data_IF_085247665107
#
_entry.id   IF_085247665107
#
_cell.length_a   1.000
_cell.length_b   1.000
_cell.length_c   1.000
_cell.angle_alpha   90.00
_cell.angle_beta   90.00
_cell.angle_gamma   90.00
#
_symmetry.space_group_name_H-M   'P 1'
#
loop_
_entity.id
_entity.type
_entity.pdbx_description
1 polymer ?
#
# COMPACT_ATOMS: atom_id res chain seq x y z
N UNK A 1 -12.12 -22.21 19.75
CA UNK A 1 -11.12 -21.74 18.81
C UNK A 1 -9.73 -21.48 19.25
N UNK A 2 -8.93 -22.24 18.88
CA UNK A 2 -7.73 -21.87 19.33
C UNK A 2 -6.59 -21.30 17.98
N UNK A 3 -6.83 -19.68 17.97
CA UNK A 3 -5.37 -19.42 17.30
C UNK A 3 -4.25 -19.29 17.97
N UNK A 4 -3.93 -20.10 17.16
CA UNK A 4 -2.00 -20.25 17.49
C UNK A 4 -1.34 -20.19 15.88
N UNK A 5 -1.37 -18.30 16.30
CA UNK A 5 -0.11 -17.85 15.74
C UNK A 5 0.68 -18.49 16.28
N UNK A 6 1.43 -19.78 16.10
CA UNK A 6 2.67 -20.33 16.57
C UNK A 6 3.83 -18.82 15.45
N UNK A 7 4.25 -17.85 16.16
CA UNK A 7 5.97 -17.68 16.24
C UNK A 7 6.74 -17.97 15.18
N UNK A 8 6.44 -17.16 13.80
CA UNK A 8 7.36 -16.84 12.79
C UNK A 8 7.86 -15.70 13.58
N UNK A 9 8.68 -15.69 14.65
CA UNK A 9 9.46 -14.58 15.17
C UNK A 9 11.01 -14.95 14.92
N UNK A 10 11.14 -15.09 13.95
CA UNK A 10 12.64 -15.07 13.08
C UNK A 10 12.79 -13.49 13.82
N UNK A 11 14.13 -13.60 14.90
CA UNK A 11 14.76 -12.58 15.30
C UNK A 11 15.29 -11.80 14.29
N UNK A 12 14.44 -10.81 13.63
CA UNK A 12 15.12 -9.36 12.94
C UNK A 12 16.46 -8.76 13.48
N UNK A 13 16.88 -8.93 14.65
CA UNK A 13 18.00 -8.25 15.33
C UNK A 13 19.22 -8.35 15.13
N UNK A 14 19.55 -10.09 14.32
CA UNK A 14 20.62 -10.23 13.79
C UNK A 14 20.96 -10.07 12.08
N UNK A 15 19.72 -9.68 10.99
CA UNK A 15 20.57 -9.55 10.05
C UNK A 15 21.45 -8.19 10.22
N UNK A 16 22.75 -8.54 9.33
CA UNK A 16 23.58 -7.63 9.37
C UNK A 16 23.74 -6.96 7.79
N UNK A 17 22.63 -7.38 7.42
CA UNK A 17 22.15 -6.35 6.15
C UNK A 17 21.49 -4.93 6.47
N UNK A 18 20.94 -5.12 7.60
CA UNK A 18 20.03 -4.16 8.39
C UNK A 18 20.74 -3.38 9.44
N UNK A 19 21.34 -2.12 8.55
CA UNK A 19 21.68 -1.14 9.84
C UNK A 19 21.10 0.43 10.07
N UNK A 20 21.27 1.08 11.24
CA UNK A 20 20.80 2.04 11.73
C UNK A 20 21.70 2.51 12.21
N UNK A 21 22.18 3.64 12.19
CA UNK A 21 23.23 4.69 13.10
C UNK A 21 22.17 5.09 14.30
N UNK A 22 20.94 4.78 14.53
CA UNK A 22 19.83 4.90 15.38
C UNK A 22 20.04 4.34 16.77
N UNK A 23 20.10 4.08 17.93
CA UNK A 23 20.75 3.01 18.73
C UNK A 23 19.69 2.92 19.58
N UNK A 24 18.55 4.08 19.55
CA UNK A 24 17.72 4.43 19.87
C UNK A 24 16.12 5.63 19.41
N UNK A 25 15.34 5.18 20.33
CA UNK A 25 14.02 6.35 19.68
C UNK A 25 14.98 7.43 20.14
N UNK A 26 14.62 8.35 18.75
CA UNK A 26 15.24 9.54 18.87
C UNK A 26 14.59 10.81 19.81
N UNK A 27 15.15 11.75 20.55
CA UNK A 27 14.78 12.29 21.83
C UNK A 27 13.56 13.72 21.22
N UNK A 28 13.43 13.29 20.08
CA UNK A 28 12.51 14.31 19.89
C UNK A 28 11.63 14.04 19.45
N UNK A 29 11.45 12.72 19.18
CA UNK A 29 10.19 12.00 18.71
C UNK A 29 8.61 12.16 19.73
N UNK A 30 8.98 12.36 21.34
CA UNK A 30 7.71 12.64 21.97
C UNK A 30 7.24 13.90 22.03
N UNK A 31 7.90 14.88 21.60
CA UNK A 31 7.47 16.55 21.33
C UNK A 31 7.18 16.39 19.97
N UNK A 32 7.50 15.97 18.94
CA UNK A 32 6.53 15.37 17.52
C UNK A 32 5.09 15.25 17.98
N UNK A 33 5.27 13.49 18.21
CA UNK A 33 4.22 12.92 18.52
C UNK A 33 3.27 13.96 19.53
N UNK A 34 3.85 14.87 20.32
CA UNK A 34 2.20 15.29 21.05
C UNK A 34 1.84 16.67 20.25
N UNK A 35 3.23 17.55 19.29
CA UNK A 35 2.28 18.19 17.94
C UNK A 35 1.72 17.30 17.38
N UNK A 36 1.64 16.34 16.74
CA UNK A 36 0.91 16.13 15.34
C UNK A 36 -0.71 15.32 16.00
N UNK A 37 -0.52 15.30 17.69
CA UNK A 37 -1.62 14.36 18.23
C UNK A 37 -2.80 15.89 18.62
N UNK A 38 -2.12 17.12 18.79
CA UNK A 38 -2.95 18.55 18.91
C UNK A 38 -3.31 19.36 17.80
N UNK A 39 -2.72 18.31 16.68
CA UNK A 39 -3.47 19.67 15.31
C UNK A 39 -3.66 18.72 13.93
N UNK A 40 -4.74 19.49 13.51
CA UNK A 40 -5.02 18.59 12.89
C UNK A 40 -4.42 19.06 11.48
N UNK A 41 -3.92 17.84 10.69
CA UNK A 41 -3.74 17.74 9.26
C UNK A 41 -4.38 18.40 7.91
N UNK A 42 -3.25 19.35 7.85
CA UNK A 42 -4.17 20.40 6.83
C UNK A 42 -3.33 20.69 5.88
N UNK A 43 -2.26 19.60 5.21
CA UNK A 43 -1.96 19.82 3.70
C UNK A 43 -3.06 19.31 2.86
N UNK A 44 -3.42 20.15 2.03
CA UNK A 44 -3.77 20.45 0.92
C UNK A 44 -4.47 19.18 -0.18
N UNK A 45 -5.13 18.53 -0.75
CA UNK A 45 -4.94 17.28 -1.51
C UNK A 45 -4.49 18.44 -2.77
N UNK A 46 -3.67 17.28 -3.35
CA UNK A 46 -2.79 17.84 -4.88
C UNK A 46 -3.81 17.25 -5.90
N UNK A 47 -4.09 18.07 -6.94
CA UNK A 47 -4.86 17.98 -8.45
C UNK A 47 -4.45 15.95 -8.52
N UNK A 48 -3.37 15.88 -8.60
CA UNK A 48 -3.27 14.74 -9.33
C UNK A 48 -3.97 13.19 -8.21
N UNK A 49 -4.08 13.95 -6.50
CA UNK A 49 -4.79 13.00 -5.67
C UNK A 49 -5.88 12.68 -5.91
N UNK A 50 -6.66 13.88 -6.35
CA UNK A 50 -7.99 14.03 -6.63
C UNK A 50 -8.31 13.51 -8.05
N UNK A 51 -7.35 13.39 -8.95
CA UNK A 51 -8.02 12.80 -10.01
C UNK A 51 -7.79 11.17 -10.38
N UNK A 52 -6.84 10.75 -9.13
CA UNK A 52 -6.59 9.04 -8.70
C UNK A 52 -7.47 8.57 -7.92
N UNK A 53 -8.34 9.53 -7.08
CA UNK A 53 -9.38 9.42 -6.64
C UNK A 53 -10.56 9.40 -7.24
N UNK A 54 -11.08 10.05 -8.19
CA UNK A 54 -11.82 10.09 -9.31
C UNK A 54 -11.92 8.52 -10.30
N UNK A 55 -10.66 8.46 -10.49
CA UNK A 55 -10.21 7.51 -11.07
C UNK A 55 -10.69 5.85 -10.71
N UNK A 56 -10.07 5.93 -9.50
CA UNK A 56 -10.74 4.56 -8.15
C UNK A 56 -11.99 5.11 -7.75
N UNK A 57 -12.81 5.54 -7.90
CA UNK A 57 -14.31 5.39 -7.61
C UNK A 57 -14.95 5.46 -8.82
N UNK A 58 -14.58 5.96 -9.98
CA UNK A 58 -14.98 5.10 -11.14
C UNK A 58 -14.76 3.93 -12.22
N UNK A 59 -13.80 3.41 -11.30
CA UNK A 59 -13.76 1.79 -11.57
C UNK A 59 -14.17 0.81 -10.72
N UNK A 60 -13.95 1.09 -9.50
CA UNK A 60 -14.83 0.26 -8.37
C UNK A 60 -16.57 0.33 -8.53
N UNK A 61 -17.31 1.77 -9.28
CA UNK A 61 -18.31 2.01 -9.43
C UNK A 61 -18.91 0.69 -10.47
N UNK A 62 -17.77 0.82 -11.93
CA UNK A 62 -18.15 -0.42 -12.88
C UNK A 62 -18.25 -1.97 -12.31
N UNK A 63 -17.50 -2.14 -10.82
CA UNK A 63 -17.17 -3.23 -10.40
C UNK A 63 -18.32 -3.35 -9.42
N UNK A 64 -19.37 -2.24 -9.17
CA UNK A 64 -20.91 -2.58 -8.24
C UNK A 64 -20.60 -2.78 -7.11
N UNK A 65 -19.30 -1.92 -6.55
CA UNK A 65 -18.49 -1.25 -4.97
C UNK A 65 -18.49 -2.91 -4.95
N UNK A 66 -17.94 -3.93 -5.00
CA UNK A 66 -17.59 -4.72 -4.84
C UNK A 66 -16.62 -5.12 -3.18
N UNK A 67 -16.46 -5.93 -2.42
CA UNK A 67 -15.61 -5.98 -1.51
C UNK A 67 -14.23 -5.42 -1.77
N UNK A 68 -13.38 -4.64 -1.74
CA UNK A 68 -12.45 -3.53 -1.73
C UNK A 68 -11.12 -3.93 -0.88
N UNK A 69 -9.72 -4.20 -1.58
CA UNK A 69 -9.00 -4.39 -0.60
C UNK A 69 -7.57 -3.18 -1.55
N UNK A 70 -7.17 -2.70 0.15
CA UNK A 70 -6.11 -1.36 -0.68
C UNK A 70 -4.79 -1.92 -0.13
N UNK A 71 -4.17 -2.16 -1.43
CA UNK A 71 -2.19 -2.23 -1.14
C UNK A 71 -1.48 -1.54 -1.11
N UNK A 72 -1.51 -0.43 -0.12
CA UNK A 72 -0.78 0.62 0.08
C UNK A 72 0.49 0.62 0.27
N UNK A 73 1.19 1.34 -0.71
CA UNK A 73 2.62 1.60 -1.29
C UNK A 73 2.80 0.22 -1.93
N UNK A 74 2.16 -0.24 -2.82
CA UNK A 74 2.30 -1.47 -3.63
C UNK A 74 3.48 -1.53 -4.33
N UNK A 75 4.29 -0.44 -4.66
CA UNK A 75 5.61 0.18 -5.16
C UNK A 75 5.30 -0.27 -6.95
N UNK A 76 6.03 -1.46 -7.20
CA UNK A 76 6.13 -1.99 -8.84
C UNK A 76 4.54 -3.05 -9.01
N UNK A 77 4.21 -2.67 -8.42
CA UNK A 77 2.34 -3.19 -8.26
C UNK A 77 2.35 -4.74 -8.63
N UNK A 78 3.23 -5.48 -8.06
CA UNK A 78 3.41 -7.01 -8.46
C UNK A 78 2.43 -7.71 -7.09
N UNK A 79 2.34 -6.95 -5.90
CA UNK A 79 1.45 -7.70 -4.49
C UNK A 79 0.28 -7.23 -4.63
N UNK A 80 0.04 -6.14 -5.86
CA UNK A 80 -1.81 -6.06 -5.95
C UNK A 80 -1.85 -7.25 -6.89
N UNK A 81 -1.25 -7.87 -8.16
CA UNK A 81 -1.82 -8.80 -8.88
C UNK A 81 -2.19 -10.00 -8.09
N UNK A 82 -1.04 -10.09 -7.30
CA UNK A 82 -1.11 -11.07 -6.88
C UNK A 82 -2.34 -11.90 -6.05
N UNK A 83 -2.71 -10.42 -5.05
CA UNK A 83 -3.91 -10.45 -4.14
C UNK A 83 -5.17 -10.43 -4.87
N UNK A 84 -4.76 -9.79 -6.30
CA UNK A 84 -6.59 -9.73 -7.00
C UNK A 84 -6.68 -11.03 -7.74
N UNK A 85 -6.00 -11.53 -8.07
CA UNK A 85 -5.12 -13.18 -8.61
C UNK A 85 -6.13 -14.36 -7.19
N UNK A 86 -5.85 -13.98 -5.92
CA UNK A 86 -6.03 -14.77 -5.07
C UNK A 86 -7.82 -14.51 -4.58
N UNK A 87 -8.25 -12.94 -4.57
CA UNK A 87 -9.56 -13.03 -4.58
C UNK A 87 -10.49 -11.99 -5.83
N UNK A 88 -10.76 -12.94 -6.24
CA UNK A 88 -11.30 -12.68 -7.47
C UNK A 88 -12.49 -11.95 -7.56
N UNK A 89 -13.51 -12.20 -6.05
CA UNK A 89 -14.45 -11.65 -6.40
C UNK A 89 -14.19 -9.56 -5.51
N UNK A 90 -13.02 -10.05 -4.91
CA UNK A 90 -12.84 -8.02 -5.03
C UNK A 90 -12.06 -7.30 -5.89
N UNK A 91 -12.72 -6.20 -5.67
CA UNK A 91 -11.67 -5.18 -6.07
C UNK A 91 -10.62 -4.43 -5.62
N UNK A 92 -9.34 -4.89 -6.24
CA UNK A 92 -8.25 -4.49 -5.31
C UNK A 92 -7.37 -3.00 -6.13
N UNK A 93 -7.27 -2.01 -5.12
CA UNK A 93 -6.25 -1.12 -5.31
C UNK A 93 -5.35 -0.67 -4.85
N UNK A 94 -4.15 -1.11 -5.90
CA UNK A 94 -2.76 -0.97 -5.63
C UNK A 94 -2.28 1.11 -5.60
N UNK A 95 -1.51 1.46 -4.55
CA UNK A 95 -1.47 2.51 -4.23
C UNK A 95 -0.26 3.04 -4.16
N UNK A 96 0.84 4.21 -4.57
CA UNK A 96 2.18 4.08 -4.48
C UNK A 96 2.38 5.22 -4.80
N UNK A 97 3.46 6.12 -4.25
CA UNK A 97 4.10 7.80 -4.46
C UNK A 97 4.13 7.81 -5.56
N UNK A 98 4.98 7.01 -6.55
CA UNK A 98 5.91 7.15 -7.35
C UNK A 98 5.19 6.87 -9.03
N UNK A 99 5.26 7.17 -9.62
CA UNK A 99 4.29 7.66 -11.00
C UNK A 99 5.72 6.41 -11.70
N UNK A 100 7.20 6.78 -11.54
CA UNK A 100 8.45 5.29 -12.15
C UNK A 100 8.04 4.54 -12.00
N UNK A 101 7.68 3.92 -10.33
CA UNK A 101 7.19 2.69 -10.03
C UNK A 101 5.50 1.66 -10.73
N UNK A 102 4.88 2.35 -10.68
CA UNK A 102 3.43 2.72 -11.29
C UNK A 102 3.30 2.38 -12.76
N UNK A 103 4.44 2.76 -13.42
CA UNK A 103 4.44 2.85 -14.94
C UNK A 103 5.54 1.59 -15.30
N UNK A 104 6.40 1.08 -14.26
CA UNK A 104 7.42 -0.40 -14.80
C UNK A 104 6.22 -1.11 -15.68
N UNK A 105 6.67 -0.91 -16.71
CA UNK A 105 6.05 -2.26 -17.64
C UNK A 105 7.21 -3.40 -17.24
N UNK A 106 6.01 -5.13 -16.56
CA UNK A 106 6.41 -5.98 -17.01
C UNK A 106 5.39 -7.04 -17.96
N UNK A 107 6.51 -7.20 -19.07
CA UNK A 107 5.34 -7.97 -20.15
C UNK A 107 4.85 -8.93 -19.94
N UNK A 108 5.59 -9.63 -19.14
CA UNK A 108 5.75 -11.22 -18.48
C UNK A 108 4.16 -11.43 -17.70
N UNK A 109 3.87 -10.20 -17.39
CA UNK A 109 2.26 -10.01 -16.49
C UNK A 109 1.34 -10.26 -17.83
N UNK A 110 1.69 -9.57 -18.88
CA UNK A 110 0.22 -9.37 -19.74
C UNK A 110 -1.00 -10.34 -19.96
N UNK A 111 -0.20 -12.18 -20.04
CA UNK A 111 -1.13 -12.96 -20.55
C UNK A 111 -1.89 -13.66 -19.34
N UNK A 112 -2.09 -13.12 -17.90
CA UNK A 112 -2.27 -13.85 -16.84
C UNK A 112 -2.78 -12.42 -15.74
N UNK A 113 -3.13 -11.35 -16.69
CA UNK A 113 -3.20 -10.46 -15.53
C UNK A 113 -4.70 -10.41 -14.96
N UNK A 114 -4.84 -10.23 -14.12
CA UNK A 114 -6.66 -10.72 -13.62
C UNK A 114 -7.09 -9.15 -13.98
N UNK A 115 -8.29 -9.05 -13.86
CA UNK A 115 -9.27 -7.92 -14.54
C UNK A 115 -9.68 -7.46 -13.22
N UNK A 116 -9.50 -7.14 -11.98
CA UNK A 116 -10.34 -6.75 -10.79
C UNK A 116 -9.52 -5.79 -10.14
N UNK A 117 -8.75 -5.19 -10.40
CA UNK A 117 -7.37 -4.08 -9.92
C UNK A 117 -7.27 -2.90 -10.56
N UNK A 118 -6.92 -1.77 -9.74
CA UNK A 118 -6.23 -1.24 -10.66
C UNK A 118 -5.26 -0.07 -9.97
N UNK A 119 -4.10 0.16 -10.42
CA UNK A 119 -2.80 1.11 -9.61
C UNK A 119 -3.44 2.58 -9.76
N UNK A 120 -3.20 3.36 -8.64
CA UNK A 120 -3.27 5.05 -8.44
C UNK A 120 -1.90 4.94 -7.64
N UNK A 121 -1.60 6.58 -8.23
CA UNK A 121 -0.67 7.24 -7.75
C UNK A 121 -1.05 8.04 -6.57
#
# INVERSE_FOLDING_TARGET
MNNSFSNMGGDWSDNPNIRSAQSDIHSDLPRVLARHQGTTFQKPYTEYNRAAFTQFMQAWAERQFAPLIVDAGCGVGESTLHIASAHPQAFVVGVDQSEDRLTTHKTWWRDQMPDNFIWIR
#
